data_IF_324459424925
#
_entry.id   IF_324459424925
#
_cell.length_a   1.000
_cell.length_b   1.000
_cell.length_c   1.000
_cell.angle_alpha   90.00
_cell.angle_beta   90.00
_cell.angle_gamma   90.00
#
_symmetry.space_group_name_H-M   'P 1'
#
loop_
_entity.id
_entity.type
_entity.pdbx_description
1 polymer ?
#
# COMPACT_ATOMS: atom_id res chain seq x y z
N UNK A 1 -17.88 11.08 12.85
CA UNK A 1 -17.94 11.44 11.57
C UNK A 1 -16.41 11.85 11.39
N UNK A 2 -15.42 11.62 12.44
CA UNK A 2 -14.54 12.23 12.44
C UNK A 2 -13.24 12.40 11.87
N UNK A 3 -12.63 11.01 11.19
CA UNK A 3 -11.70 11.02 10.09
C UNK A 3 -11.82 11.81 8.94
N UNK A 4 -12.85 11.74 8.20
CA UNK A 4 -12.83 12.25 7.03
C UNK A 4 -12.52 13.97 7.53
N UNK A 5 -13.61 14.51 8.04
CA UNK A 5 -13.58 15.87 8.81
C UNK A 5 -12.41 15.98 9.22
N UNK A 6 -11.63 15.55 9.93
CA UNK A 6 -10.33 16.20 10.58
C UNK A 6 -9.59 15.60 9.54
N UNK A 7 -9.37 15.60 8.38
CA UNK A 7 -8.56 15.14 7.60
C UNK A 7 -8.62 15.80 6.39
N UNK A 8 -9.99 16.75 6.28
CA UNK A 8 -10.06 18.12 5.01
C UNK A 8 -9.73 19.06 6.03
N UNK A 9 -9.88 18.91 7.66
CA UNK A 9 -9.29 20.39 8.05
C UNK A 9 -7.90 20.22 7.26
N UNK A 10 -7.60 19.23 7.96
CA UNK A 10 -5.72 19.34 7.60
C UNK A 10 -5.41 19.73 6.16
N UNK A 11 -6.02 19.10 5.05
CA UNK A 11 -5.53 19.88 4.22
C UNK A 11 -6.06 21.01 3.55
N UNK A 12 -7.25 21.62 4.32
CA UNK A 12 -7.76 23.12 4.64
C UNK A 12 -6.61 23.96 4.68
N UNK A 13 -5.89 23.59 6.33
CA UNK A 13 -4.93 24.30 7.09
C UNK A 13 -3.56 24.60 6.31
N UNK A 14 -3.18 23.33 5.52
CA UNK A 14 -2.36 23.41 5.06
C UNK A 14 -2.10 23.95 3.36
N UNK A 15 -3.30 24.16 2.31
CA UNK A 15 -3.59 24.77 1.22
C UNK A 15 -4.23 26.30 1.52
N UNK A 16 -3.87 26.54 2.85
CA UNK A 16 -3.94 28.27 2.66
C UNK A 16 -2.88 29.27 2.13
N UNK A 17 -3.35 30.07 1.21
CA UNK A 17 -2.55 31.21 0.94
C UNK A 17 -0.93 31.33 1.29
N UNK A 18 -0.87 31.54 2.62
CA UNK A 18 0.16 32.06 3.20
C UNK A 18 0.86 30.81 3.55
N UNK A 19 0.17 29.44 4.38
CA UNK A 19 1.28 28.37 4.31
C UNK A 19 1.56 27.44 3.22
N UNK A 20 0.67 27.54 1.88
CA UNK A 20 1.27 26.69 0.58
C UNK A 20 2.82 27.05 0.34
N UNK A 21 3.31 28.22 0.88
CA UNK A 21 4.49 28.07 0.92
C UNK A 21 5.60 27.95 1.72
N UNK A 22 5.16 27.43 3.34
CA UNK A 22 5.88 26.70 3.95
C UNK A 22 6.48 25.59 3.67
N UNK A 23 7.30 25.24 4.66
CA UNK A 23 7.74 23.47 4.13
C UNK A 23 6.87 22.92 5.33
N UNK A 24 6.51 21.79 4.70
CA UNK A 24 5.76 20.60 4.88
C UNK A 24 6.86 19.50 5.26
N UNK A 25 7.02 18.36 6.43
CA UNK A 25 7.83 17.41 6.52
C UNK A 25 7.71 16.41 5.53
N UNK A 26 8.35 15.75 4.94
CA UNK A 26 8.15 14.04 3.98
C UNK A 26 7.33 13.64 4.95
N UNK A 27 7.68 13.24 5.93
CA UNK A 27 6.83 12.30 7.38
C UNK A 27 5.55 13.06 7.51
N UNK A 28 5.59 13.63 7.48
CA UNK A 28 4.09 14.46 7.30
C UNK A 28 3.20 13.91 6.43
N UNK A 29 3.75 14.50 5.30
CA UNK A 29 2.73 13.51 3.86
C UNK A 29 2.85 12.86 3.72
N UNK A 30 3.93 11.71 3.94
CA UNK A 30 3.39 10.33 4.39
C UNK A 30 2.22 9.76 4.88
N UNK A 31 2.53 10.69 6.30
CA UNK A 31 0.89 10.57 7.38
C UNK A 31 -0.12 10.68 6.71
N UNK A 32 -0.70 11.95 5.91
CA UNK A 32 -1.37 12.18 5.27
C UNK A 32 -1.68 10.93 3.92
N UNK A 33 -0.84 10.25 3.52
CA UNK A 33 -0.98 9.67 2.03
C UNK A 33 -1.65 8.35 3.12
N UNK A 34 -0.90 7.80 4.28
CA UNK A 34 -1.29 7.01 4.55
C UNK A 34 -2.68 6.80 5.12
N UNK A 35 -3.73 8.05 5.19
CA UNK A 35 -4.89 8.61 5.78
C UNK A 35 -5.68 8.15 4.20
N UNK A 36 -4.91 8.48 3.00
CA UNK A 36 -5.68 8.36 1.80
C UNK A 36 -6.13 6.52 1.81
N UNK A 37 -4.99 6.09 2.05
CA UNK A 37 -4.85 4.71 1.85
C UNK A 37 -6.02 4.03 2.94
N UNK A 38 -5.93 4.38 4.03
CA UNK A 38 -6.85 3.91 5.24
C UNK A 38 -8.28 4.03 4.77
N UNK A 39 -8.59 5.50 4.07
CA UNK A 39 -10.14 5.21 3.71
C UNK A 39 -10.50 4.76 2.12
N UNK A 40 -9.30 4.09 1.53
CA UNK A 40 -9.22 3.36 0.21
C UNK A 40 -10.03 1.98 0.42
N UNK A 41 -9.02 1.79 1.71
CA UNK A 41 -8.84 0.27 2.53
C UNK A 41 -10.71 0.32 3.33
N UNK A 42 -11.37 0.96 4.00
CA UNK A 42 -11.85 0.96 4.67
C UNK A 42 -13.85 1.01 3.74
N UNK A 43 -13.26 1.47 2.39
CA UNK A 43 -14.60 1.56 1.35
C UNK A 43 -15.20 0.62 0.54
N UNK A 44 -13.39 -0.39 0.34
CA UNK A 44 -13.22 -1.66 -0.31
C UNK A 44 -13.72 -2.54 0.52
N UNK A 45 -13.33 -2.79 2.12
CA UNK A 45 -13.96 -3.49 2.99
C UNK A 45 -15.68 -3.56 3.43
N UNK A 46 -16.04 -2.23 2.90
CA UNK A 46 -17.23 -2.01 3.24
C UNK A 46 -18.40 -2.34 1.89
N UNK A 47 -17.90 -2.00 0.98
CA UNK A 47 -18.21 -2.63 -0.52
C UNK A 47 -18.53 -4.07 -0.50
N UNK A 48 -17.03 -5.04 -0.17
CA UNK A 48 -17.47 -6.55 -0.17
C UNK A 48 -17.77 -7.04 0.12
N UNK A 49 -18.16 -6.67 1.83
CA UNK A 49 -18.73 -6.88 3.24
C UNK A 49 -20.39 -6.85 2.68
N UNK A 50 -20.88 -8.22 2.32
CA UNK A 50 -22.47 -7.64 2.05
C UNK A 50 -22.86 -8.20 3.92
N UNK A 51 -22.44 -8.98 4.07
CA UNK A 51 -22.59 -9.68 5.25
C UNK A 51 -23.01 -8.18 6.70
N UNK A 52 -22.34 -7.50 6.21
CA UNK A 52 -22.45 -6.27 7.59
C UNK A 52 -23.89 -5.55 6.94
N UNK A 53 -24.20 -5.31 5.92
CA UNK A 53 -25.61 -5.13 5.50
C UNK A 53 -26.47 -5.78 5.77
N UNK A 54 -26.32 -7.22 5.12
CA UNK A 54 -27.51 -8.15 5.36
C UNK A 54 -27.57 -8.30 7.01
N UNK A 55 -26.99 -8.55 8.30
CA UNK A 55 -27.02 -8.37 9.58
C UNK A 55 -27.22 -7.14 9.99
N UNK A 56 -27.36 -6.15 9.58
CA UNK A 56 -27.78 -4.66 10.55
C UNK A 56 -29.09 -4.83 9.68
N UNK A 57 -29.97 -5.30 8.57
CA UNK A 57 -31.07 -5.21 8.26
C UNK A 57 -32.16 -6.17 8.79
N UNK A 58 -31.11 -7.29 9.00
CA UNK A 58 -31.73 -8.60 9.95
C UNK A 58 -32.39 -7.98 11.58
N UNK A 59 -31.40 -7.20 12.38
CA UNK A 59 -31.14 -6.15 12.99
C UNK A 59 -32.61 -5.70 13.29
N UNK A 60 -32.50 -4.46 12.05
CA UNK A 60 -33.75 -3.53 12.32
C UNK A 60 -35.01 -3.87 11.70
N UNK A 61 -34.78 -5.04 11.04
CA UNK A 61 -36.67 -5.56 10.92
C UNK A 61 -36.87 -6.35 12.44
N UNK A 62 -35.99 -6.54 13.40
CA UNK A 62 -36.39 -7.59 14.54
C UNK A 62 -36.39 -6.24 15.99
N UNK A 63 -35.82 -5.53 15.53
CA UNK A 63 -36.08 -4.40 16.41
C UNK A 63 -37.37 -3.61 16.26
N UNK A 64 -37.75 -3.50 15.07
CA UNK A 64 -39.15 -3.00 14.77
C UNK A 64 -40.25 -3.45 15.06
N UNK A 65 -40.46 -4.86 14.91
CA UNK A 65 -40.99 -5.92 15.12
C UNK A 65 -41.03 -6.21 17.09
N UNK A 66 -39.92 -5.80 17.75
CA UNK A 66 -39.82 -5.09 18.90
C UNK A 66 -40.40 -4.07 19.78
N UNK A 67 -40.74 -3.19 18.76
CA UNK A 67 -40.72 -1.80 19.49
C UNK A 67 -40.07 -1.21 19.88
N UNK A 68 -38.25 -1.73 20.22
CA UNK A 68 -37.36 -1.21 20.80
C UNK A 68 -36.83 0.52 20.20
N UNK A 69 -37.54 0.89 19.10
CA UNK A 69 -36.41 1.85 18.47
C UNK A 69 -37.90 2.89 18.97
N UNK A 70 -38.27 3.96 19.64
CA UNK A 70 -39.08 4.69 20.37
C UNK A 70 -38.56 5.75 20.36
N UNK A 71 -37.02 6.08 19.95
CA UNK A 71 -36.68 7.05 20.70
C UNK A 71 -36.49 8.00 18.97
N UNK A 72 -36.67 9.11 18.85
CA UNK A 72 -36.76 9.84 17.09
C UNK A 72 -35.21 9.92 16.89
N UNK A 73 -34.16 10.30 17.90
CA UNK A 73 -33.18 10.02 17.72
C UNK A 73 -32.36 8.74 17.04
N UNK A 74 -32.83 7.87 18.02
CA UNK A 74 -32.75 6.12 17.74
C UNK A 74 -33.32 5.87 16.27
N UNK A 75 -34.39 6.45 15.83
CA UNK A 75 -34.89 6.05 14.63
C UNK A 75 -34.03 7.25 13.32
N UNK A 76 -33.45 8.04 13.48
CA UNK A 76 -33.19 8.91 12.89
C UNK A 76 -31.08 8.27 12.59
N UNK A 77 -30.55 7.84 13.57
CA UNK A 77 -29.25 7.32 13.78
C UNK A 77 -29.49 5.72 12.87
N UNK A 78 -30.31 5.10 12.79
CA UNK A 78 -30.40 3.92 11.73
C UNK A 78 -30.81 3.63 10.75
N UNK A 79 -32.01 4.98 10.35
CA UNK A 79 -31.24 4.99 9.03
C UNK A 79 -30.47 6.07 8.34
N UNK A 80 -29.60 6.72 9.09
CA UNK A 80 -28.42 6.91 8.50
C UNK A 80 -27.33 5.69 8.45
N UNK A 81 -27.62 5.05 9.22
CA UNK A 81 -26.67 3.70 8.99
C UNK A 81 -27.20 2.94 7.89
N UNK A 82 -28.22 2.47 7.89
CA UNK A 82 -28.93 2.20 6.46
C UNK A 82 -28.55 2.33 5.26
N UNK A 83 -28.60 4.24 4.99
CA UNK A 83 -27.82 4.79 4.08
C UNK A 83 -26.72 4.62 3.83
N UNK A 84 -26.04 4.80 5.13
CA UNK A 84 -24.11 4.37 4.61
C UNK A 84 -23.96 3.03 4.09
N UNK A 85 -25.00 1.94 4.79
CA UNK A 85 -23.99 0.38 4.57
C UNK A 85 -25.01 0.26 2.85
N UNK A 86 -26.21 0.81 2.11
CA UNK A 86 -27.04 0.50 1.18
C UNK A 86 -25.82 1.60 0.34
N UNK A 87 -25.15 2.39 0.13
CA UNK A 87 -24.48 3.32 -0.78
C UNK A 87 -23.02 2.80 -1.39
N UNK A 88 -22.63 2.13 -2.07
CA UNK A 88 -21.13 1.69 -2.75
C UNK A 88 -20.30 3.12 -2.78
N UNK A 89 -19.31 2.91 -2.66
CA UNK A 89 -18.67 4.12 -2.21
C UNK A 89 -18.42 5.48 -1.70
N UNK A 90 -19.28 4.41 -0.71
CA UNK A 90 -20.15 6.41 -0.08
C UNK A 90 -18.91 7.22 0.96
N UNK A 91 -17.92 6.27 1.30
CA UNK A 91 -16.44 7.07 1.83
C UNK A 91 -15.54 7.94 1.60
N UNK A 92 -15.91 7.14 -0.15
CA UNK A 92 -14.67 7.67 -1.17
C UNK A 92 -15.51 9.38 -1.83
N UNK A 93 -16.62 9.01 -1.82
CA UNK A 93 -17.38 9.92 -2.46
C UNK A 93 -17.67 11.21 -1.46
N UNK A 94 -17.90 10.69 -0.20
CA UNK A 94 -17.61 11.89 0.73
C UNK A 94 -16.50 12.39 0.76
N UNK A 95 -15.45 11.85 0.94
CA UNK A 95 -14.37 12.44 0.69
C UNK A 95 -14.06 13.79 -0.30
N UNK A 96 -14.34 13.18 -1.40
CA UNK A 96 -14.18 13.96 -2.92
C UNK A 96 -14.90 15.12 -2.19
N UNK A 97 -15.76 14.86 -2.51
CA UNK A 97 -16.95 16.22 -1.89
C UNK A 97 -15.91 16.94 -1.06
N UNK A 98 -15.69 16.63 0.29
CA UNK A 98 -15.47 18.04 0.77
C UNK A 98 -14.40 18.39 0.68
N UNK A 99 -13.05 17.44 -0.60
CA UNK A 99 -11.80 17.97 -1.09
C UNK A 99 -12.05 18.93 -1.76
N UNK A 100 -13.35 19.16 -2.81
CA UNK A 100 -13.16 19.68 -4.06
C UNK A 100 -13.86 21.32 -3.97
N UNK A 101 -14.02 21.51 -2.08
CA UNK A 101 -14.84 22.41 -1.26
C UNK A 101 -13.67 23.48 -1.24
N UNK A 102 -12.55 22.52 -1.15
CA UNK A 102 -11.01 23.47 -0.48
C UNK A 102 -10.15 23.87 -1.71
N UNK A 103 -10.03 25.22 -1.60
CA UNK A 103 -9.02 25.74 -3.13
C UNK A 103 -7.48 25.04 -2.84
N UNK A 104 -7.14 24.34 -4.26
CA UNK A 104 -5.59 24.04 -4.17
C UNK A 104 -5.36 22.74 -3.47
N UNK A 105 -6.76 22.15 -2.93
CA UNK A 105 -6.49 20.86 -2.20
C UNK A 105 -5.61 19.93 -3.27
N UNK A 106 -5.79 19.42 -4.55
CA UNK A 106 -4.76 19.16 -5.41
C UNK A 106 -3.05 19.26 -5.52
N UNK A 107 -3.35 20.97 -5.11
CA UNK A 107 -1.45 20.60 -4.95
C UNK A 107 -0.78 20.25 -3.44
N UNK A 108 -1.37 19.77 -2.59
CA UNK A 108 -0.89 19.12 -1.32
C UNK A 108 -1.74 17.44 -1.76
N UNK A 109 -2.38 17.24 -2.80
CA UNK A 109 -2.10 15.79 -2.97
C UNK A 109 -0.98 15.39 -4.07
N UNK A 110 -0.55 16.21 -4.98
CA UNK A 110 0.05 15.88 -5.60
C UNK A 110 1.75 15.98 -4.90
N UNK A 111 1.75 16.89 -4.16
CA UNK A 111 2.96 16.81 -3.21
C UNK A 111 3.14 15.06 -2.31
N UNK A 112 2.13 15.06 -2.23
CA UNK A 112 2.28 13.20 -1.18
C UNK A 112 2.08 12.31 -2.73
N UNK A 113 1.59 12.52 -3.48
CA UNK A 113 1.63 11.33 -4.91
C UNK A 113 3.20 11.55 -5.52
N UNK A 114 3.61 12.42 -5.44
CA UNK A 114 4.87 12.86 -5.70
C UNK A 114 6.16 12.87 -4.97
N UNK A 115 6.02 12.66 -3.94
CA UNK A 115 6.60 12.13 -2.26
C UNK A 115 6.62 10.38 -2.40
N UNK A 116 5.59 10.00 -3.00
CA UNK A 116 5.65 8.30 -3.25
C UNK A 116 6.08 7.87 -4.13
N UNK A 117 5.95 8.92 -5.70
CA UNK A 117 6.33 8.58 -6.66
C UNK A 117 8.35 8.54 -6.28
N UNK A 118 9.19 9.55 -5.82
CA UNK A 118 10.46 9.56 -5.10
C UNK A 118 10.81 8.10 -4.40
N UNK A 119 9.98 8.02 -3.41
CA UNK A 119 10.36 7.35 -2.39
C UNK A 119 10.31 5.31 -3.07
N UNK A 120 9.08 5.53 -4.16
CA UNK A 120 8.98 3.99 -4.74
C UNK A 120 10.29 3.80 -5.65
N UNK A 121 10.67 5.05 -6.25
CA UNK A 121 12.04 5.14 -7.55
C UNK A 121 13.11 4.77 -6.62
N UNK A 122 13.41 5.31 -5.41
CA UNK A 122 14.31 5.37 -4.85
C UNK A 122 15.01 4.31 -3.53
N UNK A 123 13.81 3.30 -4.12
CA UNK A 123 13.80 1.95 -2.93
C UNK A 123 13.71 3.09 -1.33
N UNK A 124 12.86 4.36 -1.36
CA UNK A 124 12.76 4.20 0.50
C UNK A 124 11.71 3.15 0.96
N UNK A 125 11.87 2.23 1.23
CA UNK A 125 10.85 1.53 1.90
C UNK A 125 11.55 0.26 2.69
N UNK A 126 11.06 -0.38 3.48
CA UNK A 126 11.66 -1.58 3.98
C UNK A 126 11.12 -2.68 3.83
N UNK A 127 9.50 -2.50 4.42
CA UNK A 127 8.69 -3.87 4.28
C UNK A 127 7.70 -3.80 2.95
N UNK A 128 7.29 -5.15 2.63
CA UNK A 128 6.24 -5.62 1.62
C UNK A 128 4.94 -4.05 1.72
N UNK A 129 4.63 -4.15 3.25
CA UNK A 129 3.41 -3.06 2.98
C UNK A 129 3.66 -2.04 3.20
N UNK A 130 4.88 -0.99 3.02
CA UNK A 130 5.47 0.07 2.65
C UNK A 130 5.83 0.44 1.26
N UNK A 131 5.97 -0.71 0.71
CA UNK A 131 6.38 -0.55 -0.95
C UNK A 131 4.60 -0.60 -1.82
N UNK A 132 3.92 -1.68 -0.97
CA UNK A 132 2.51 -1.63 -1.44
C UNK A 132 1.49 -0.41 -1.60
N UNK A 133 1.86 0.39 -0.28
CA UNK A 133 1.07 1.77 -0.16
C UNK A 133 1.77 2.37 -0.57
N UNK A 134 3.18 2.98 -1.22
CA UNK A 134 3.43 3.86 -2.15
C UNK A 134 2.22 4.14 -3.45
N UNK A 135 2.20 2.50 -3.82
CA UNK A 135 1.30 2.44 -5.33
C UNK A 135 -0.26 2.74 -4.79
N UNK A 136 -1.13 2.37 -3.47
CA UNK A 136 -2.25 2.18 -3.58
C UNK A 136 -1.97 3.94 -3.44
N UNK A 137 -1.53 5.16 -2.32
CA UNK A 137 -1.60 6.09 -2.53
C UNK A 137 -1.53 6.91 -3.55
N UNK A 138 -0.34 6.29 -4.70
CA UNK A 138 -0.73 7.04 -5.79
C UNK A 138 -1.65 6.69 -6.65
N UNK A 139 -2.35 5.50 -6.74
CA UNK A 139 -3.45 5.25 -7.44
C UNK A 139 -4.37 6.21 -6.92
N UNK A 140 -5.32 6.31 -5.63
CA UNK A 140 -6.23 6.58 -4.74
C UNK A 140 -5.55 8.14 -4.73
N UNK A 141 -4.45 8.85 -4.83
CA UNK A 141 -4.30 9.97 -4.86
C UNK A 141 -4.42 10.29 -6.30
N UNK A 142 -4.32 10.03 -7.25
CA UNK A 142 -4.54 10.07 -8.35
C UNK A 142 -6.08 10.47 -9.01
N UNK A 143 -6.92 9.28 -8.61
CA UNK A 143 -8.37 9.43 -8.91
C UNK A 143 -9.20 10.52 -7.54
N UNK A 144 -8.45 11.04 -6.42
CA UNK A 144 -8.89 12.28 -5.83
C UNK A 144 -8.86 13.28 -6.26
N UNK A 145 -7.43 13.56 -6.98
CA UNK A 145 -7.42 14.68 -7.87
C UNK A 145 -7.83 15.00 -9.32
N UNK A 146 -8.63 13.88 -9.85
CA UNK A 146 -8.99 13.74 -10.87
C UNK A 146 -10.78 14.24 -10.92
N UNK A 147 -11.18 15.07 -10.59
CA UNK A 147 -12.43 15.09 -10.20
C UNK A 147 -13.13 16.66 -11.52
N UNK A 148 -14.27 17.29 -10.90
CA UNK A 148 -14.35 18.30 -11.53
C UNK A 148 -13.87 19.92 -11.28
N UNK A 149 -13.25 19.93 -10.34
CA UNK A 149 -12.41 21.19 -10.09
C UNK A 149 -10.97 21.17 -10.46
N UNK A 150 -10.38 19.83 -10.97
CA UNK A 150 -8.75 20.01 -10.79
C UNK A 150 -9.13 18.70 -11.73
N UNK A 151 -8.15 18.51 -13.07
CA UNK A 151 -7.68 17.43 -13.85
C UNK A 151 -6.00 16.88 -13.94
N UNK A 152 -5.84 15.95 -13.61
CA UNK A 152 -4.67 15.35 -13.07
C UNK A 152 -3.73 15.27 -14.63
N UNK A 153 -4.32 15.33 -15.96
CA UNK A 153 -3.42 15.18 -17.18
C UNK A 153 -3.09 16.89 -17.15
N UNK A 154 -3.95 18.01 -17.30
CA UNK A 154 -3.59 19.22 -16.96
C UNK A 154 -2.25 19.44 -15.88
N UNK A 155 -2.56 18.89 -14.70
CA UNK A 155 -1.36 18.76 -13.69
C UNK A 155 -0.02 18.72 -14.70
N UNK A 156 -0.01 17.33 -15.14
CA UNK A 156 1.06 16.46 -16.26
C UNK A 156 1.41 17.58 -16.79
N UNK A 157 1.40 18.09 -17.68
CA UNK A 157 0.97 19.48 -19.11
C UNK A 157 2.05 20.34 -18.06
N UNK A 158 1.84 20.57 -16.99
CA UNK A 158 2.28 21.48 -15.61
C UNK A 158 3.75 20.46 -15.09
N UNK A 159 4.09 19.64 -15.54
CA UNK A 159 5.06 18.74 -14.87
C UNK A 159 4.97 18.60 -13.33
N UNK A 160 3.88 18.90 -12.91
CA UNK A 160 3.29 18.75 -11.60
C UNK A 160 3.42 17.81 -10.84
N UNK A 161 2.84 16.88 -12.29
CA UNK A 161 2.96 15.16 -11.07
C UNK A 161 3.65 14.50 -12.50
N UNK A 162 3.92 13.79 -12.98
CA UNK A 162 4.40 12.56 -13.45
C UNK A 162 3.76 11.16 -13.86
N UNK A 163 2.67 11.48 -14.91
CA UNK A 163 1.78 10.28 -14.97
C UNK A 163 2.36 8.87 -15.85
N UNK A 164 3.83 9.39 -16.58
CA UNK A 164 4.83 8.35 -17.03
C UNK A 164 5.32 7.37 -16.16
N UNK A 165 5.69 7.45 -15.26
CA UNK A 165 6.83 6.94 -14.10
C UNK A 165 5.22 6.16 -13.31
N UNK A 166 4.17 6.40 -13.04
CA UNK A 166 3.04 5.93 -12.16
C UNK A 166 2.88 4.99 -13.39
N UNK A 167 2.65 4.87 -14.86
CA UNK A 167 2.22 4.25 -15.87
C UNK A 167 3.06 2.82 -15.78
N UNK A 168 4.26 3.01 -15.35
CA UNK A 168 5.59 2.17 -15.37
C UNK A 168 5.19 1.64 -14.42
N UNK A 169 5.25 2.09 -13.42
CA UNK A 169 4.98 1.54 -11.95
C UNK A 169 3.89 0.38 -12.23
N UNK A 170 2.57 1.19 -12.16
CA UNK A 170 1.32 -0.19 -12.49
C UNK A 170 1.59 -0.89 -13.33
N UNK A 171 2.06 -0.72 -14.30
CA UNK A 171 2.38 -1.93 -15.49
C UNK A 171 3.15 -3.08 -15.22
N UNK A 172 4.50 -2.45 -14.59
CA UNK A 172 5.38 -3.59 -13.86
C UNK A 172 4.59 -4.51 -12.74
N UNK A 173 4.17 -3.78 -11.79
CA UNK A 173 3.23 -4.33 -10.64
C UNK A 173 2.12 -3.67 -10.36
N UNK A 174 0.94 -4.90 -10.65
CA UNK A 174 -0.43 -4.58 -11.64
C UNK A 174 -1.68 -4.35 -10.26
N UNK A 175 -1.14 -5.46 -9.10
CA UNK A 175 -2.12 -5.71 -8.39
C UNK A 175 -1.03 -5.73 -7.02
N UNK A 176 -1.91 -5.33 -6.32
CA UNK A 176 -1.27 -5.29 -4.94
C UNK A 176 -2.12 -5.90 -3.23
N UNK A 177 -1.89 -6.00 -2.46
CA UNK A 177 -2.88 -6.40 -1.51
C UNK A 177 -3.18 -5.03 -0.83
N UNK A 178 -4.57 -5.45 -0.88
CA UNK A 178 -5.66 -4.09 -0.04
C UNK A 178 -5.84 -5.09 1.53
N UNK A 179 -6.32 -5.93 1.70
CA UNK A 179 -6.40 -6.22 3.42
C UNK A 179 -6.86 -7.18 2.99
N UNK A 180 -6.32 -7.98 3.76
CA UNK A 180 -6.33 -9.92 4.00
C UNK A 180 -6.39 -10.49 2.62
N UNK A 181 -6.79 -11.10 2.15
CA UNK A 181 -6.99 -11.27 0.82
C UNK A 181 -7.52 -10.87 -0.37
N UNK A 182 -7.97 -9.59 0.36
CA UNK A 182 -8.63 -8.59 -1.11
C UNK A 182 -7.50 -8.16 -1.23
N UNK A 183 -7.40 -7.73 -2.83
CA UNK A 183 -6.68 -7.41 -3.47
C UNK A 183 -6.73 -6.17 -4.23
N UNK A 184 -6.36 -5.14 -4.72
CA UNK A 184 -6.75 -3.99 -5.72
C UNK A 184 -5.63 -4.30 -6.71
N UNK A 185 -6.52 -3.83 -8.27
CA UNK A 185 -6.42 -3.48 -9.38
C UNK A 185 -5.44 -2.16 -9.48
N UNK A 186 -4.46 -1.72 -9.51
CA UNK A 186 -3.61 -0.71 -9.39
C UNK A 186 -4.47 0.89 -10.48
N UNK A 187 -4.47 0.05 -11.77
CA UNK A 187 -5.30 0.75 -13.10
C UNK A 187 -6.61 0.59 -12.91
N UNK A 188 -7.69 0.17 -12.17
CA UNK A 188 -8.74 0.56 -11.23
C UNK A 188 -9.28 2.11 -11.37
N UNK A 189 -8.35 2.26 -10.33
CA UNK A 189 -8.21 3.71 -10.13
C UNK A 189 -8.29 5.13 -11.23
N UNK A 190 -6.95 4.41 -12.12
CA UNK A 190 -7.17 5.15 -13.97
C UNK A 190 -8.52 5.10 -14.23
N UNK A 191 -8.53 3.60 -14.75
CA UNK A 191 -10.31 3.41 -15.66
C UNK A 191 -11.25 3.98 -15.40
N UNK A 192 -11.33 4.24 -13.55
CA UNK A 192 -12.52 4.65 -12.90
C UNK A 192 -12.71 6.31 -12.55
N UNK A 193 -11.11 7.06 -13.33
CA UNK A 193 -11.14 8.11 -12.74
C UNK A 193 -12.13 9.08 -13.97
N UNK A 194 -12.46 10.74 -13.73
CA UNK A 194 -13.33 11.65 -14.15
C UNK A 194 -12.94 11.62 -15.73
N UNK A 195 -11.62 11.77 -15.92
CA UNK A 195 -11.48 12.65 -17.32
C UNK A 195 -10.47 11.10 -18.12
N UNK A 196 -10.61 9.91 -17.82
CA UNK A 196 -9.80 8.80 -18.35
C UNK A 196 -10.33 8.23 -19.51
N UNK A 197 -11.61 8.60 -20.15
CA UNK A 197 -11.89 7.99 -21.84
C UNK A 197 -11.61 8.81 -22.79
N UNK A 198 -11.23 10.09 -22.60
CA UNK A 198 -10.63 11.00 -23.34
C UNK A 198 -9.35 10.90 -23.54
N UNK A 199 -8.23 10.12 -22.38
CA UNK A 199 -7.01 10.08 -22.29
C UNK A 199 -6.35 8.81 -22.19
N UNK A 200 -7.32 7.58 -22.86
CA UNK A 200 -7.11 6.29 -23.01
C UNK A 200 -5.44 6.02 -23.32
N UNK A 201 -4.93 6.52 -24.38
CA UNK A 201 -4.00 6.20 -24.98
C UNK A 201 -2.72 7.01 -24.45
N UNK A 202 -2.71 7.26 -23.18
CA UNK A 202 -1.64 7.68 -21.87
C UNK A 202 -1.51 6.97 -21.56
N UNK A 203 -2.32 5.74 -21.54
CA UNK A 203 -2.15 4.50 -19.98
C UNK A 203 -1.69 3.29 -20.81
N UNK A 204 -0.29 2.93 -20.50
CA UNK A 204 -0.25 1.34 -20.87
C UNK A 204 -0.41 0.08 -19.47
N UNK A 205 -0.37 0.33 -18.79
CA UNK A 205 -0.83 -0.33 -17.56
C UNK A 205 -2.32 -0.91 -17.50
N UNK A 206 -3.51 0.16 -18.06
CA UNK A 206 -4.27 -0.59 -18.43
C UNK A 206 -4.93 -1.77 -18.99
N UNK A 207 -3.57 -1.67 -20.14
CA UNK A 207 -3.82 -3.21 -20.97
C UNK A 207 -3.51 -4.83 -20.28
N UNK A 208 -3.74 -5.54 -20.44
CA UNK A 208 -3.64 -6.80 -19.72
C UNK A 208 -2.92 -8.08 -20.37
N UNK A 209 -1.14 -7.23 -19.83
CA UNK A 209 -0.39 -8.31 -20.50
C UNK A 209 0.18 -8.78 -19.30
N UNK A 210 1.08 -10.10 -19.41
CA UNK A 210 1.84 -10.82 -18.03
C UNK A 210 2.68 -9.91 -18.00
N UNK A 211 2.90 -9.55 -16.47
CA UNK A 211 4.07 -8.63 -16.56
C UNK A 211 5.18 -9.92 -15.73
N UNK A 212 6.40 -9.76 -16.85
CA UNK A 212 7.66 -10.32 -16.04
C UNK A 212 7.80 -10.60 -14.53
N UNK A 213 7.26 -9.63 -13.72
CA UNK A 213 7.28 -9.83 -12.33
C UNK A 213 6.79 -10.43 -11.70
N UNK A 214 5.43 -11.96 -12.75
CA UNK A 214 4.85 -12.88 -12.50
C UNK A 214 5.53 -13.69 -12.79
N UNK A 215 6.74 -14.09 -13.24
CA UNK A 215 7.65 -15.36 -13.77
C UNK A 215 8.42 -15.82 -12.28
N UNK A 216 7.86 -16.47 -11.53
CA UNK A 216 8.44 -17.01 -10.73
C UNK A 216 10.10 -17.71 -11.60
N UNK A 217 10.09 -18.39 -12.05
CA UNK A 217 10.91 -19.39 -12.96
C UNK A 217 12.12 -18.34 -13.34
N UNK A 218 11.64 -17.13 -13.62
CA UNK A 218 13.03 -16.25 -13.72
C UNK A 218 13.88 -16.00 -12.72
N UNK A 219 12.04 -15.33 -11.54
CA UNK A 219 12.93 -14.70 -10.05
C UNK A 219 13.99 -15.33 -9.52
N UNK A 220 13.52 -17.01 -9.35
CA UNK A 220 14.16 -17.89 -9.28
C UNK A 220 15.67 -17.97 -8.73
N UNK A 221 15.90 -17.80 -9.96
CA UNK A 221 17.27 -17.92 -10.36
C UNK A 221 18.01 -16.86 -9.54
N UNK A 222 17.85 -15.54 -9.68
CA UNK A 222 18.06 -13.97 -8.79
C UNK A 222 18.01 -14.43 -7.43
N UNK A 223 17.00 -14.95 -6.49
CA UNK A 223 16.82 -15.32 -5.67
C UNK A 223 17.59 -16.45 -4.88
N UNK A 224 17.96 -17.63 -5.50
CA UNK A 224 18.65 -18.04 -5.15
C UNK A 224 20.54 -17.55 -4.79
N UNK A 225 20.59 -16.91 -6.08
CA UNK A 225 22.34 -16.19 -6.10
C UNK A 225 22.58 -15.18 -4.79
N UNK A 226 21.45 -14.33 -4.91
CA UNK A 226 21.56 -13.32 -3.66
C UNK A 226 21.17 -13.98 -2.27
N UNK A 227 20.88 -14.87 -2.06
CA UNK A 227 20.56 -15.69 -0.90
C UNK A 227 22.37 -16.40 -0.68
N UNK A 228 22.38 -16.99 -1.76
CA UNK A 228 23.99 -17.73 -1.63
C UNK A 228 24.89 -16.65 -1.02
N UNK A 229 25.08 -15.67 -2.03
CA UNK A 229 26.11 -14.55 -1.43
C UNK A 229 25.47 -13.84 -0.35
N UNK A 230 24.39 -13.77 -0.39
CA UNK A 230 24.41 -13.12 1.62
C UNK A 230 24.93 -13.99 2.86
N UNK A 231 24.52 -14.75 2.71
CA UNK A 231 24.55 -15.85 4.00
C UNK A 231 25.87 -16.56 3.69
N UNK A 232 26.82 -17.02 3.07
CA UNK A 232 28.42 -16.62 2.56
C UNK A 232 28.99 -15.38 3.30
N UNK A 233 28.21 -14.11 2.79
CA UNK A 233 29.04 -13.26 3.58
C UNK A 233 28.79 -13.06 5.19
N UNK A 234 27.63 -13.33 5.23
CA UNK A 234 26.85 -13.47 6.79
C UNK A 234 27.57 -14.31 7.89
N UNK A 235 27.66 -15.32 7.45
CA UNK A 235 28.63 -16.51 8.12
C UNK A 235 29.95 -16.53 8.51
N UNK A 236 30.78 -15.75 7.14
CA UNK A 236 32.26 -15.15 7.53
C UNK A 236 32.24 -14.24 8.58
N UNK A 237 31.03 -13.68 8.86
CA UNK A 237 31.10 -12.56 9.66
C UNK A 237 30.81 -13.36 11.50
N UNK A 238 29.96 -14.31 11.67
CA UNK A 238 29.36 -14.80 12.34
C UNK A 238 30.86 -15.70 12.92
N UNK A 239 30.95 -16.52 11.82
CA UNK A 239 32.51 -17.04 12.16
C UNK A 239 33.37 -16.92 12.88
N UNK A 240 33.81 -15.36 12.22
CA UNK A 240 35.38 -14.71 12.87
C UNK A 240 34.71 -14.34 14.04
N UNK A 241 33.35 -14.04 14.88
CA UNK A 241 33.48 -13.92 15.86
C UNK A 241 33.45 -15.11 16.89
N UNK A 242 33.29 -16.31 16.44
CA UNK A 242 33.16 -17.36 17.31
C UNK A 242 34.59 -17.65 17.57
N UNK A 243 35.64 -17.57 16.27
CA UNK A 243 36.75 -17.92 16.36
C UNK A 243 37.22 -17.07 17.17
N UNK A 244 37.11 -16.00 16.81
CA UNK A 244 37.94 -14.71 17.93
C UNK A 244 37.50 -14.58 18.99
N UNK A 245 36.03 -14.72 19.34
CA UNK A 245 35.59 -14.66 20.61
C UNK A 245 36.19 -15.41 22.07
N UNK A 246 36.72 -16.56 21.47
CA UNK A 246 36.87 -17.44 22.27
C UNK A 246 38.64 -17.52 23.67
N UNK A 247 39.03 -16.52 22.79
CA UNK A 247 40.81 -15.62 23.60
C UNK A 247 40.84 -14.32 23.68
N UNK A 248 40.12 -13.06 23.48
CA UNK A 248 40.30 -12.24 23.40
C UNK A 248 39.05 -11.17 24.50
N UNK A 249 39.49 -11.10 25.78
CA UNK A 249 38.89 -9.86 26.62
C UNK A 249 38.36 -8.90 25.54
N UNK A 250 36.85 -8.41 25.60
CA UNK A 250 36.11 -7.48 25.50
C UNK A 250 36.93 -6.07 23.97
N UNK A 251 37.33 -6.78 23.40
CA UNK A 251 38.25 -5.28 22.43
C UNK A 251 36.93 -4.64 21.75
N UNK A 252 36.67 -3.34 21.91
CA UNK A 252 35.63 -2.66 21.53
C UNK A 252 35.82 -2.63 19.91
N UNK A 253 35.09 -3.62 19.08
CA UNK A 253 34.46 -2.95 17.82
C UNK A 253 35.02 -1.94 17.22
N UNK A 254 35.96 -1.28 16.21
CA UNK A 254 35.80 -0.17 15.27
C UNK A 254 35.07 0.31 14.64
N UNK A 255 34.59 1.57 14.49
CA UNK A 255 33.71 2.21 13.83
C UNK A 255 33.05 1.40 12.61
N UNK A 256 34.33 1.41 11.43
CA UNK A 256 34.12 0.63 10.74
C UNK A 256 33.28 -0.98 10.71
N UNK A 257 33.81 -1.62 11.42
CA UNK A 257 33.05 -3.00 11.33
C UNK A 257 31.82 -3.01 12.07
N UNK A 258 31.27 -2.01 13.26
CA UNK A 258 29.91 -1.72 13.30
C UNK A 258 29.17 -1.13 12.48
N UNK A 259 29.38 -0.20 11.25
CA UNK A 259 29.44 0.06 10.26
C UNK A 259 28.93 -1.04 9.14
N UNK A 260 29.63 -2.28 8.97
CA UNK A 260 30.13 -3.39 8.07
C UNK A 260 28.46 -4.62 8.70
N UNK A 261 28.35 -4.21 10.10
CA UNK A 261 27.29 -5.01 10.80
C UNK A 261 26.06 -4.39 10.47
N UNK A 262 26.05 -3.15 10.36
CA UNK A 262 25.23 -2.35 10.41
C UNK A 262 24.36 -2.24 8.91
N UNK A 263 25.42 -2.11 7.78
CA UNK A 263 25.07 -2.65 6.53
C UNK A 263 25.01 -4.12 5.99
N UNK A 264 25.11 -4.52 6.68
CA UNK A 264 24.56 -6.23 6.75
C UNK A 264 23.49 -6.47 6.65
N UNK A 265 22.93 -6.02 8.42
CA UNK A 265 21.67 -6.22 8.54
C UNK A 265 20.67 -5.79 8.21
N UNK A 266 20.61 -4.48 7.38
CA UNK A 266 20.05 -3.49 6.48
C UNK A 266 19.62 -4.37 5.31
N UNK A 267 21.03 -5.03 4.41
CA UNK A 267 20.66 -5.65 3.39
C UNK A 267 20.09 -7.24 3.60
N UNK A 268 20.34 -7.64 4.20
CA UNK A 268 19.57 -8.44 5.40
C UNK A 268 17.95 -8.78 5.40
N UNK A 269 17.41 -7.32 5.81
CA UNK A 269 16.00 -7.22 6.08
C UNK A 269 15.34 -7.02 4.20
N UNK A 270 16.73 -6.10 3.83
CA UNK A 270 15.52 -5.99 2.65
C UNK A 270 15.94 -6.83 1.43
N UNK A 271 16.46 -8.22 1.59
CA UNK A 271 16.64 -9.67 0.58
C UNK A 271 15.57 -10.25 1.57
N UNK A 272 15.07 -10.07 2.44
CA UNK A 272 14.15 -11.16 3.36
C UNK A 272 13.11 -10.14 2.80
N UNK A 273 12.48 -8.70 2.87
CA UNK A 273 11.60 -8.22 2.39
C UNK A 273 11.41 -8.30 0.59
N UNK A 274 12.34 -8.34 -0.14
CA UNK A 274 12.12 -8.54 -1.84
C UNK A 274 11.21 -9.92 -1.85
N UNK A 275 12.14 -11.21 -1.11
CA UNK A 275 11.44 -12.67 -1.44
C UNK A 275 9.94 -12.46 -0.60
N UNK A 276 9.72 -12.11 0.47
CA UNK A 276 8.26 -11.58 1.09
C UNK A 276 7.02 -11.51 0.01
N UNK A 277 7.76 -9.98 -0.58
CA UNK A 277 7.01 -8.98 -1.30
C UNK A 277 6.89 -9.84 -2.95
N UNK A 278 7.75 -10.75 -3.20
CA UNK A 278 7.50 -11.75 -4.63
C UNK A 278 6.60 -12.58 -4.22
N UNK A 279 6.60 -13.41 -3.35
CA UNK A 279 5.59 -14.42 -2.91
C UNK A 279 3.94 -13.94 -2.61
N UNK A 280 4.39 -12.92 -1.77
CA UNK A 280 2.64 -12.06 -2.16
C UNK A 280 2.50 -11.47 -3.31
N UNK A 281 3.02 -10.67 -4.01
CA UNK A 281 2.63 -10.51 -5.15
C UNK A 281 2.40 -11.68 -6.31
N UNK A 282 2.93 -12.46 -6.13
CA UNK A 282 2.42 -13.68 -7.41
C UNK A 282 1.07 -14.49 -6.78
N UNK A 283 1.38 -14.87 -5.16
CA UNK A 283 0.12 -15.35 -4.77
C UNK A 283 -1.17 -14.42 -5.05
N UNK A 284 -1.19 -13.43 -4.92
CA UNK A 284 -2.33 -12.26 -5.05
C UNK A 284 -2.44 -12.50 -6.46
N UNK A 285 -1.84 -12.10 -7.43
CA UNK A 285 -1.77 -12.25 -9.06
C UNK A 285 -2.36 -13.74 -9.25
N UNK A 286 -2.08 -14.52 -8.94
CA UNK A 286 -2.54 -15.93 -9.07
C UNK A 286 -4.54 -16.35 -8.84
N UNK A 287 -4.59 -15.57 -7.45
CA UNK A 287 -5.61 -15.37 -6.80
C UNK A 287 -6.92 -14.52 -7.71
N UNK A 288 -6.52 -13.21 -8.11
CA UNK A 288 -7.21 -12.88 -9.37
C UNK A 288 -7.34 -14.00 -10.72
N UNK A 289 -6.10 -14.37 -10.88
CA UNK A 289 -6.54 -15.86 -12.38
C UNK A 289 -6.87 -17.03 -11.45
N UNK A 290 -7.92 -17.15 -11.16
CA UNK A 290 -8.20 -18.85 -10.98
C UNK A 290 -7.42 -19.44 -11.48
N UNK A 291 -6.61 -20.49 -11.07
CA UNK A 291 -6.05 -21.47 -11.02
C UNK A 291 -4.33 -21.93 -10.72
N UNK A 292 -4.51 -21.75 -9.31
CA UNK A 292 -2.97 -22.11 -8.33
C UNK A 292 -3.32 -22.68 -6.86
N UNK A 293 -4.42 -23.05 -6.81
CA UNK A 293 -4.54 -23.52 -5.39
C UNK A 293 -3.54 -24.54 -4.74
N UNK A 294 -3.30 -25.35 -5.45
CA UNK A 294 -2.33 -26.56 -5.55
C UNK A 294 -0.69 -26.37 -5.65
N UNK A 295 -0.51 -25.00 -6.05
CA UNK A 295 1.48 -24.48 -6.30
C UNK A 295 2.07 -23.65 -5.16
N UNK A 296 0.57 -22.81 -4.45
CA UNK A 296 1.23 -22.40 -3.27
C UNK A 296 1.72 -22.95 -2.08
N UNK A 297 0.96 -24.51 -1.58
CA UNK A 297 1.02 -24.91 -0.58
C UNK A 297 2.79 -25.56 -0.83
N UNK A 298 3.00 -25.99 -2.10
CA UNK A 298 4.34 -26.73 -2.27
C UNK A 298 5.29 -25.60 -2.37
N UNK A 299 5.23 -24.24 -2.21
CA UNK A 299 6.41 -23.10 -2.17
C UNK A 299 6.34 -22.71 -0.82
N UNK A 300 5.69 -22.95 0.11
CA UNK A 300 5.49 -22.80 1.38
C UNK A 300 6.53 -23.66 2.32
N UNK A 301 6.27 -25.12 1.86
CA UNK A 301 6.50 -26.01 2.58
C UNK A 301 8.10 -26.14 1.89
N UNK A 302 8.66 -25.30 0.44
CA UNK A 302 9.97 -25.69 0.42
C UNK A 302 10.75 -24.53 1.09
N UNK A 303 9.95 -23.27 1.46
CA UNK A 303 10.45 -22.15 2.11
C UNK A 303 10.87 -22.33 3.71
N UNK A 304 9.65 -22.50 4.00
CA UNK A 304 9.74 -22.39 5.43
C UNK A 304 10.46 -24.06 6.09
N UNK A 305 10.74 -25.35 5.38
CA UNK A 305 11.32 -25.92 5.74
C UNK A 305 12.72 -26.26 5.67
N UNK A 306 13.37 -25.39 4.96
CA UNK A 306 14.61 -24.65 4.82
C UNK A 306 15.04 -24.33 6.30
N UNK A 307 14.37 -22.72 6.19
CA UNK A 307 13.86 -21.83 7.50
C UNK A 307 14.48 -22.27 8.95
N UNK A 308 13.58 -23.04 8.88
CA UNK A 308 13.46 -23.73 10.63
C UNK A 308 14.76 -24.35 10.69
N UNK A 309 15.49 -25.44 9.64
CA UNK A 309 16.85 -25.56 10.03
C UNK A 309 17.90 -24.93 10.51
N UNK A 310 17.29 -24.11 9.65
CA UNK A 310 18.74 -22.79 10.16
C UNK A 310 18.56 -21.91 11.28
N UNK A 311 17.25 -21.41 11.45
CA UNK A 311 16.78 -21.12 13.16
C UNK A 311 17.56 -22.00 14.37
N UNK A 312 17.46 -23.06 13.90
CA UNK A 312 17.68 -24.41 15.54
C UNK A 312 19.42 -24.50 15.97
N UNK A 313 20.11 -23.85 14.72
CA UNK A 313 21.30 -23.39 14.78
C UNK A 313 22.04 -22.35 15.54
N UNK A 314 20.87 -21.10 15.61
CA UNK A 314 21.42 -19.97 16.22
C UNK A 314 20.72 -20.02 17.51
N UNK A 315 20.24 -21.04 18.20
CA UNK A 315 19.31 -21.33 19.47
C UNK A 315 20.45 -22.26 20.48
N UNK A 316 22.17 -22.49 19.69
CA UNK A 316 22.77 -23.25 20.48
C UNK A 316 24.17 -22.46 20.72
#
# INVERSE_FOLDING_TARGET
>A
KDATERFCAEVKRLCHAERRKDFVSEAYLLTLGKFINMFAVLDELKNMKCSVKNDHSAYKRAAQFLRKMADPQSIQESQNLSMFLANHNKITQSLQQQLEVIPGYEELLADIVNLCVDYYDNKMYLTPGEKHMLLKVMGFGLYLMDGNVSNIYKLDAKKRINLTKIDKFFKQLQVVPLFGDMQIELARYIKTSAHYEENKSRWTCTSSSSSPQYNICEQMIQIREDHMRFISELARYSNSEVVTGSGRQEAQKTDAEYRKLFDLALQGLQLLSQWSAHVMEVRICKHLFILAHLFSYMLLIIFVGDISTYLVCLSF
#
